data_IF_024650270708
#
_entry.id   IF_024650270708
#
_cell.length_a   1.000
_cell.length_b   1.000
_cell.length_c   1.000
_cell.angle_alpha   90.00
_cell.angle_beta   90.00
_cell.angle_gamma   90.00
#
_symmetry.space_group_name_H-M   'P 1'
#
loop_
_entity.id
_entity.type
_entity.pdbx_description
1 polymer ?
#
# COMPACT_ATOMS: atom_id res chain seq x y z
N UNK A 1 25.66 40.93 -40.49
CA UNK A 1 24.79 40.48 -39.72
C UNK A 1 25.85 39.18 -39.23
N UNK A 2 26.01 39.76 -37.70
CA UNK A 2 26.81 39.09 -36.64
C UNK A 2 26.82 37.77 -36.57
N UNK A 3 27.42 36.52 -37.36
CA UNK A 3 27.42 34.79 -37.71
C UNK A 3 27.68 34.47 -36.06
N UNK A 4 27.88 35.11 -35.05
CA UNK A 4 28.35 34.53 -33.45
C UNK A 4 26.61 34.63 -32.63
N UNK A 5 25.72 35.57 -33.13
CA UNK A 5 24.43 35.38 -32.50
C UNK A 5 23.73 34.31 -33.10
N UNK A 6 23.59 33.59 -34.24
CA UNK A 6 22.93 32.19 -35.02
C UNK A 6 23.62 31.09 -34.19
N UNK A 7 24.86 31.55 -34.01
CA UNK A 7 25.42 30.10 -33.10
C UNK A 7 25.14 30.35 -31.69
N UNK A 8 25.02 30.83 -31.20
CA UNK A 8 24.27 31.14 -29.92
C UNK A 8 22.63 30.96 -29.50
N UNK A 9 22.26 31.54 -30.85
CA UNK A 9 20.84 30.98 -30.81
C UNK A 9 20.53 29.15 -31.48
N UNK A 10 21.39 28.58 -31.68
CA UNK A 10 21.40 27.07 -32.28
C UNK A 10 21.96 26.32 -31.40
N UNK A 11 22.83 27.25 -29.97
CA UNK A 11 22.97 26.04 -29.12
C UNK A 11 22.16 26.22 -27.93
N UNK A 12 21.34 27.23 -27.99
CA UNK A 12 20.10 27.19 -27.24
C UNK A 12 18.97 26.48 -27.59
N UNK A 13 18.59 26.59 -28.76
CA UNK A 13 17.79 25.29 -29.39
C UNK A 13 18.32 24.26 -29.05
N UNK A 14 19.27 23.53 -29.15
CA UNK A 14 19.57 22.11 -28.37
C UNK A 14 19.41 21.67 -26.76
N UNK A 15 19.20 23.19 -25.83
CA UNK A 15 18.94 22.67 -24.50
C UNK A 15 17.24 22.58 -24.31
N UNK A 16 16.80 23.35 -25.37
CA UNK A 16 15.34 23.09 -24.97
C UNK A 16 14.46 21.87 -25.21
N UNK A 17 15.31 21.10 -25.96
CA UNK A 17 15.06 19.73 -26.10
C UNK A 17 15.37 18.63 -24.78
N UNK A 18 16.63 19.45 -24.10
CA UNK A 18 16.46 18.43 -22.73
C UNK A 18 16.21 19.83 -21.80
N UNK A 19 14.83 19.38 -21.52
CA UNK A 19 13.63 19.38 -20.80
C UNK A 19 13.89 18.06 -20.09
N UNK A 20 14.37 18.19 -18.79
CA UNK A 20 14.94 17.09 -17.88
C UNK A 20 13.36 16.41 -17.75
N UNK A 21 13.17 15.28 -18.16
CA UNK A 21 12.33 14.25 -18.62
C UNK A 21 13.33 13.72 -17.03
N UNK A 22 12.27 14.60 -16.10
CA UNK A 22 12.05 14.18 -14.77
C UNK A 22 11.22 13.23 -15.31
N UNK A 23 11.53 11.41 -14.79
CA UNK A 23 10.73 11.10 -15.05
C UNK A 23 9.38 10.88 -14.52
N UNK A 24 8.15 11.38 -14.65
CA UNK A 24 6.37 11.80 -13.94
C UNK A 24 6.75 10.29 -13.43
N UNK A 25 7.47 9.95 -12.08
CA UNK A 25 7.57 9.39 -11.27
C UNK A 25 6.45 9.55 -10.38
N UNK A 26 5.26 10.14 -10.99
CA UNK A 26 3.79 9.33 -10.59
C UNK A 26 4.21 8.00 -10.28
N UNK A 27 4.62 8.05 -9.27
CA UNK A 27 5.17 6.53 -8.27
C UNK A 27 4.15 6.00 -8.69
N UNK A 28 4.03 4.81 -9.49
CA UNK A 28 3.15 4.09 -10.01
C UNK A 28 2.35 2.87 -9.13
N UNK A 29 1.49 3.82 -8.31
CA UNK A 29 0.83 2.82 -7.55
C UNK A 29 -0.32 2.52 -7.90
N UNK A 30 -0.20 0.87 -8.17
CA UNK A 30 -1.01 -0.12 -9.06
C UNK A 30 -1.94 -0.80 -7.77
N UNK A 31 -2.83 -0.61 -8.24
CA UNK A 31 -3.83 -1.92 -7.31
C UNK A 31 -3.58 -3.19 -7.74
N UNK A 32 -2.80 -4.01 -7.02
CA UNK A 32 -2.66 -5.62 -7.08
C UNK A 32 -3.45 -6.71 -6.49
N UNK A 33 -3.97 -6.25 -5.47
CA UNK A 33 -5.23 -7.07 -5.37
C UNK A 33 -6.06 -6.52 -4.64
N UNK A 34 -7.79 -7.36 -4.63
CA UNK A 34 -8.19 -6.48 -3.72
C UNK A 34 -9.87 -7.64 -3.14
N UNK A 35 -10.35 -7.41 -2.83
CA UNK A 35 -11.53 -8.44 -2.27
C UNK A 35 -12.83 -8.26 -1.14
N UNK A 36 -13.52 -9.13 -0.93
CA UNK A 36 -14.74 -8.86 0.09
C UNK A 36 -14.95 -9.96 0.69
N UNK A 37 -15.57 -9.84 2.04
CA UNK A 37 -15.65 -10.95 3.12
C UNK A 37 -16.79 -11.23 3.84
N UNK A 38 -18.20 -11.61 3.74
CA UNK A 38 -18.75 -11.46 4.40
C UNK A 38 -18.13 -12.10 6.11
N UNK A 39 -18.32 -11.64 7.22
CA UNK A 39 -18.27 -11.88 8.39
C UNK A 39 -18.97 -11.83 9.51
N UNK A 40 -18.80 -12.60 10.52
CA UNK A 40 -19.47 -11.97 11.82
C UNK A 40 -18.64 -11.08 12.71
N UNK A 41 -18.92 -10.34 13.62
CA UNK A 41 -18.57 -9.26 14.42
C UNK A 41 -18.58 -10.18 15.78
N UNK A 42 -18.30 -9.75 16.85
CA UNK A 42 -17.77 -10.42 17.85
C UNK A 42 -19.19 -10.90 18.82
N UNK A 43 -20.04 -9.78 18.27
CA UNK A 43 -21.62 -9.74 18.79
C UNK A 43 -22.43 -10.41 17.91
N UNK A 44 -21.64 -12.16 16.72
CA UNK A 44 -22.12 -12.43 15.99
C UNK A 44 -23.39 -11.60 14.92
N UNK A 45 -22.94 -10.25 14.66
CA UNK A 45 -23.93 -9.47 13.21
C UNK A 45 -23.29 -9.37 12.23
N UNK A 46 -23.88 -9.87 11.23
CA UNK A 46 -23.16 -9.54 10.20
C UNK A 46 -21.78 -8.30 9.65
N UNK A 47 -20.66 -8.62 9.33
CA UNK A 47 -20.19 -7.41 9.36
C UNK A 47 -19.39 -8.24 7.65
N UNK A 48 -19.07 -6.86 6.68
CA UNK A 48 -18.39 -7.29 5.47
C UNK A 48 -16.83 -6.66 5.89
N UNK A 49 -15.91 -7.43 5.40
CA UNK A 49 -14.30 -7.03 5.59
C UNK A 49 -14.20 -6.66 4.32
N UNK A 50 -13.51 -5.62 3.71
CA UNK A 50 -13.29 -5.36 2.22
C UNK A 50 -11.91 -4.92 2.11
N UNK A 51 -10.59 -5.58 1.37
CA UNK A 51 -9.49 -4.65 1.32
C UNK A 51 -9.36 -3.98 -0.13
N UNK A 52 -7.88 -3.74 -0.14
CA UNK A 52 -7.24 -3.12 -1.22
C UNK A 52 -5.82 -3.02 -1.09
N UNK A 53 -5.55 -3.69 -2.02
CA UNK A 53 -4.14 -3.47 -2.02
C UNK A 53 -3.22 -3.26 -3.21
N UNK A 54 -2.31 -2.04 -2.99
CA UNK A 54 -1.67 -1.34 -3.54
C UNK A 54 -0.55 -1.69 -3.77
N UNK A 55 0.29 -1.81 -4.70
CA UNK A 55 2.00 -1.72 -5.29
C UNK A 55 2.54 -0.21 -5.69
N UNK A 56 3.53 -0.14 -4.91
CA UNK A 56 4.26 1.09 -5.03
C UNK A 56 5.77 1.23 -5.54
N UNK A 57 6.09 0.84 -6.97
CA UNK A 57 7.29 0.59 -7.29
C UNK A 57 7.30 -0.88 -6.79
N UNK A 58 8.60 -1.50 -7.21
CA UNK A 58 9.01 -3.06 -6.36
C UNK A 58 9.40 -3.07 -5.47
N UNK A 59 9.77 -2.22 -4.28
CA UNK A 59 10.29 -1.83 -2.86
C UNK A 59 9.05 -1.62 -2.00
N UNK A 60 7.68 -1.82 -2.50
CA UNK A 60 6.66 -1.19 -1.38
C UNK A 60 5.15 -1.42 -1.99
N UNK A 61 4.63 -2.06 -0.56
CA UNK A 61 3.09 -2.83 -0.51
C UNK A 61 2.44 -2.22 0.32
N UNK A 62 1.09 -1.76 0.26
CA UNK A 62 0.08 -1.23 1.26
C UNK A 62 -0.76 -1.88 1.18
N UNK A 63 -1.51 -2.70 2.22
CA UNK A 63 -2.79 -3.31 2.30
C UNK A 63 -3.80 -2.30 3.10
N UNK A 64 -4.82 -1.63 2.58
CA UNK A 64 -6.18 -1.19 3.32
C UNK A 64 -7.22 -2.24 3.24
N UNK A 65 -7.69 -2.37 4.61
CA UNK A 65 -8.66 -3.33 4.77
C UNK A 65 -9.65 -2.18 5.43
N UNK A 66 -11.19 -2.85 5.65
CA UNK A 66 -12.27 -1.96 5.95
C UNK A 66 -13.69 -2.97 6.14
N UNK A 67 -13.45 -3.19 7.34
CA UNK A 67 -15.02 -3.69 8.10
C UNK A 67 -16.37 -2.61 8.63
N UNK A 68 -17.20 -3.32 8.10
CA UNK A 68 -18.17 -2.10 9.07
C UNK A 68 -19.19 -3.32 9.46
N UNK A 69 -19.94 -2.94 10.27
CA UNK A 69 -20.95 -3.95 10.62
C UNK A 69 -22.20 -2.91 10.61
N UNK A 70 -23.23 -2.56 10.38
CA UNK A 70 -24.76 -2.08 9.78
C UNK A 70 -25.00 -1.75 10.87
N UNK A 71 -25.26 -3.02 12.04
CA UNK A 71 -26.11 -2.75 13.27
C UNK A 71 -25.55 -2.11 14.03
N UNK A 72 -24.43 -1.95 14.40
CA UNK A 72 -23.25 -1.31 15.41
C UNK A 72 -23.04 -0.40 14.89
N UNK A 73 -23.22 -0.04 13.78
CA UNK A 73 -22.18 1.49 13.30
C UNK A 73 -21.01 1.46 13.37
N UNK A 74 -20.79 0.06 13.82
CA UNK A 74 -18.88 0.26 13.74
C UNK A 74 -18.06 0.27 12.66
N UNK A 75 -17.17 1.07 12.71
CA UNK A 75 -16.25 0.62 11.17
C UNK A 75 -14.36 0.41 12.12
N UNK A 76 -13.81 -0.54 11.16
CA UNK A 76 -12.32 -0.80 11.30
C UNK A 76 -11.81 -1.00 10.34
N UNK A 77 -10.86 -0.22 10.12
CA UNK A 77 -9.25 -0.51 9.09
C UNK A 77 -8.22 -0.45 9.46
N UNK A 78 -7.50 -1.72 8.71
CA UNK A 78 -6.75 -2.13 8.91
C UNK A 78 -5.71 -1.75 7.82
N UNK A 79 -4.68 -1.40 8.32
CA UNK A 79 -3.12 -0.76 7.11
C UNK A 79 -1.80 -1.59 7.93
N UNK A 80 -1.66 -2.57 6.70
CA UNK A 80 -0.35 -2.72 6.56
C UNK A 80 0.58 -2.42 5.08
N UNK A 81 1.58 -2.41 5.75
CA UNK A 81 2.92 -2.10 4.67
C UNK A 81 4.01 -3.04 4.94
N UNK A 82 4.17 -3.48 3.79
CA UNK A 82 5.49 -4.34 3.46
C UNK A 82 6.51 -3.44 2.80
N UNK A 83 7.41 -3.39 3.23
CA UNK A 83 8.67 -2.61 2.83
C UNK A 83 10.31 -3.22 2.77
N UNK A 84 10.42 -3.37 1.40
CA UNK A 84 11.97 -3.50 0.79
C UNK A 84 12.72 -2.35 1.82
N UNK A 85 13.64 -2.57 2.15
CA UNK A 85 14.58 -1.43 3.23
C UNK A 85 15.94 -1.59 2.44
N UNK A 86 16.24 -2.92 2.10
CA UNK A 86 17.70 -3.36 1.58
C UNK A 86 17.47 -4.90 0.99
N UNK A 87 18.83 -5.02 -0.05
CA UNK A 87 18.88 -6.12 -0.92
C UNK A 87 18.23 -7.42 -0.14
N UNK A 88 18.11 -7.65 0.94
CA UNK A 88 18.20 -8.85 1.86
C UNK A 88 17.23 -8.60 3.07
N UNK A 89 16.57 -7.41 3.12
CA UNK A 89 15.63 -6.73 4.65
C UNK A 89 14.37 -6.61 4.06
N UNK A 90 13.62 -7.08 4.60
CA UNK A 90 12.41 -6.09 4.82
C UNK A 90 11.50 -5.89 5.93
N UNK A 91 10.64 -5.13 5.90
CA UNK A 91 9.89 -4.21 6.94
C UNK A 91 8.26 -4.43 7.17
N UNK A 92 7.82 -4.94 7.62
CA UNK A 92 6.59 -5.36 8.17
C UNK A 92 6.10 -4.32 9.24
N UNK A 93 4.65 -3.40 8.71
CA UNK A 93 4.42 -2.65 9.55
C UNK A 93 3.26 -2.42 9.28
N UNK A 94 2.02 -2.37 10.58
CA UNK A 94 0.61 -1.65 10.59
C UNK A 94 0.08 -0.92 11.68
N UNK A 95 -1.31 -0.73 11.54
CA UNK A 95 -1.84 -0.20 12.47
C UNK A 95 -3.45 -0.33 11.87
N UNK A 96 -3.96 -0.60 13.46
CA UNK A 96 -6.03 -0.76 13.35
C UNK A 96 -6.27 0.39 13.42
N UNK A 97 -7.57 1.16 12.83
CA UNK A 97 -7.61 2.13 13.30
C UNK A 97 -9.25 1.90 13.79
N UNK A 98 -10.03 1.72 14.89
CA UNK A 98 -11.88 1.28 14.99
C UNK A 98 -11.84 2.91 15.44
N UNK A 99 -13.39 3.03 14.91
CA UNK A 99 -14.28 4.05 15.05
C UNK A 99 -15.82 3.67 15.32
N UNK A 100 -15.95 4.67 16.16
CA UNK A 100 -17.22 3.67 17.09
C UNK A 100 -17.88 5.28 17.46
N UNK A 101 -19.15 5.37 17.69
CA UNK A 101 -19.80 6.79 18.07
C UNK A 101 -18.47 7.80 18.16
N UNK A 102 -18.08 8.50 17.52
CA UNK A 102 -17.72 9.58 17.42
C UNK A 102 -16.17 9.29 17.69
N UNK A 103 -15.86 8.31 18.47
CA UNK A 103 -14.50 8.17 18.67
C UNK A 103 -13.73 6.89 18.52
N UNK A 104 -11.97 7.44 17.70
CA UNK A 104 -11.13 7.12 17.55
C UNK A 104 -10.39 6.46 17.91
N UNK A 105 -10.25 4.94 17.82
CA UNK A 105 -8.77 4.31 18.57
C UNK A 105 -8.10 3.65 17.76
N UNK A 106 -6.82 4.14 17.59
CA UNK A 106 -5.81 3.71 16.99
C UNK A 106 -4.90 2.88 17.57
N UNK A 107 -4.81 1.56 17.15
CA UNK A 107 -3.45 0.46 17.68
C UNK A 107 -2.60 0.68 16.66
N UNK A 108 -1.12 0.64 17.19
CA UNK A 108 -0.01 0.23 16.09
C UNK A 108 0.21 -1.00 15.91
N UNK A 109 0.18 -1.77 15.19
CA UNK A 109 0.51 -2.95 14.97
C UNK A 109 2.74 -3.16 15.15
N UNK A 110 2.94 -4.02 15.84
CA UNK A 110 4.36 -3.58 16.33
C UNK A 110 5.33 -3.52 14.78
N UNK A 111 6.36 -3.40 14.80
CA UNK A 111 7.41 -3.36 13.42
C UNK A 111 8.03 -4.17 13.49
N UNK A 112 7.75 -5.29 12.59
CA UNK A 112 8.81 -6.87 12.28
C UNK A 112 9.60 -6.08 11.02
N UNK A 113 10.82 -7.21 11.36
CA UNK A 113 11.88 -6.86 10.36
C UNK A 113 12.26 -8.10 10.03
N UNK A 114 12.22 -8.49 8.85
CA UNK A 114 13.09 -9.97 8.41
C UNK A 114 13.89 -9.74 7.12
N UNK A 115 14.84 -11.07 7.76
CA UNK A 115 15.48 -10.60 6.25
C UNK A 115 14.99 -11.77 5.17
N UNK A 116 15.37 -11.13 3.75
CA UNK A 116 14.63 -11.80 2.37
C UNK A 116 14.89 -10.95 1.61
N UNK A 117 15.33 -12.26 0.72
CA UNK A 117 15.94 -11.92 -0.91
C UNK A 117 14.77 -10.89 -1.94
N UNK A 118 13.39 -11.45 -1.32
CA UNK A 118 12.18 -11.23 -2.43
C UNK A 118 11.95 -9.68 -2.15
N UNK A 119 11.36 -9.27 -3.09
CA UNK A 119 10.70 -7.94 -3.14
C UNK A 119 9.35 -7.95 -2.18
N UNK A 120 8.97 -6.55 -1.85
CA UNK A 120 7.46 -6.64 -1.04
C UNK A 120 6.68 -6.94 -1.57
N UNK A 121 6.51 -7.28 -2.94
CA UNK A 121 5.30 -7.41 -3.75
C UNK A 121 5.64 -9.53 -3.72
N UNK A 122 6.80 -9.70 -3.79
CA UNK A 122 6.58 -11.48 -3.51
C UNK A 122 6.74 -11.73 -2.37
N UNK A 123 6.78 -11.16 -0.96
CA UNK A 123 6.69 -11.21 0.28
C UNK A 123 4.95 -11.07 0.33
N UNK A 124 3.99 -10.15 -0.07
CA UNK A 124 3.02 -10.14 0.30
C UNK A 124 2.03 -11.40 -0.31
N UNK A 125 2.67 -11.84 -1.74
CA UNK A 125 1.90 -12.82 -1.97
C UNK A 125 2.00 -14.54 -1.92
N UNK A 126 3.40 -14.31 -1.49
CA UNK A 126 4.15 -15.36 -0.39
C UNK A 126 3.49 -15.93 0.74
N UNK A 127 3.73 -14.83 1.45
CA UNK A 127 3.16 -15.25 3.07
C UNK A 127 2.21 -14.08 3.57
N UNK A 128 2.10 -13.21 3.58
CA UNK A 128 0.63 -12.12 3.74
C UNK A 128 -0.10 -13.02 3.39
N UNK A 129 -0.84 -13.21 1.90
CA UNK A 129 -2.18 -12.95 1.78
C UNK A 129 -2.48 -14.34 1.97
N UNK A 130 -1.83 -15.16 1.83
CA UNK A 130 -2.15 -16.85 2.37
C UNK A 130 -2.31 -16.69 4.38
N UNK A 131 -1.74 -15.90 4.44
CA UNK A 131 -1.66 -15.88 5.94
C UNK A 131 -3.18 -14.91 6.26
N UNK A 132 -3.26 -13.87 5.71
CA UNK A 132 -4.91 -13.03 5.54
C UNK A 132 -5.53 -13.78 6.01
N UNK A 133 -5.63 -14.93 4.79
CA UNK A 133 -7.05 -15.93 4.27
C UNK A 133 -7.45 -16.65 5.49
N UNK A 134 -6.29 -17.64 6.05
CA UNK A 134 -6.43 -18.15 6.89
C UNK A 134 -6.98 -17.22 8.45
N UNK A 135 -6.20 -16.50 8.75
CA UNK A 135 -6.91 -15.93 10.16
C UNK A 135 -8.15 -15.34 9.41
N UNK A 136 -8.66 -15.02 8.72
CA UNK A 136 -9.89 -14.34 8.37
C UNK A 136 -10.81 -15.91 8.24
N UNK A 137 -10.39 -16.72 8.00
CA UNK A 137 -11.32 -18.09 7.93
C UNK A 137 -11.59 -18.72 9.09
N UNK A 138 -10.65 -18.88 9.95
CA UNK A 138 -10.03 -19.01 11.20
C UNK A 138 -11.24 -17.74 11.99
N UNK A 139 -11.45 -16.87 11.69
CA UNK A 139 -12.50 -16.14 13.15
C UNK A 139 -13.93 -16.44 12.56
N UNK A 140 -14.43 -17.57 11.35
CA UNK A 140 -15.38 -17.68 11.06
C UNK A 140 -15.96 -18.91 11.59
N UNK A 141 -15.26 -19.81 12.06
CA UNK A 141 -15.27 -21.35 12.56
C UNK A 141 -15.57 -21.04 13.88
#
# INVERSE_FOLDING_TARGET
MNKNLVLMALIMSMFVGLQIAEPAAAASMKVVDHGSIKLKDYYGNPCTFTWKTYQIKTSYVKMVGHAYSPKTKKEAYMYVYIQKISKNLVKISGKDVLKYSGHTKTIKIPTEYGYSKLTAAQCYWRYFRPSLLSIITKTMS
#
